data_IF_878856508193
#
_entry.id   IF_878856508193
#
_cell.length_a   1.000
_cell.length_b   1.000
_cell.length_c   1.000
_cell.angle_alpha   90.00
_cell.angle_beta   90.00
_cell.angle_gamma   90.00
#
_symmetry.space_group_name_H-M   'P 1'
#
loop_
_entity.id
_entity.type
_entity.pdbx_description
1 polymer ?
#
# COMPACT_ATOMS: atom_id res chain seq x y z
N UNK A 1 -46.79 9.19 -14.95
CA UNK A 1 -45.53 9.23 -14.34
C UNK A 1 -44.62 8.41 -15.17
N UNK A 2 -43.36 8.71 -14.83
CA UNK A 2 -42.97 7.77 -16.16
C UNK A 2 -42.06 6.45 -15.70
N UNK A 3 -42.23 5.86 -17.06
CA UNK A 3 -41.22 4.54 -16.80
C UNK A 3 -40.47 4.43 -17.86
N UNK A 4 -38.99 4.81 -17.69
CA UNK A 4 -37.88 4.35 -18.14
C UNK A 4 -36.41 3.95 -17.39
N UNK A 5 -36.38 2.46 -17.38
CA UNK A 5 -34.64 1.86 -17.20
C UNK A 5 -34.08 1.21 -18.46
N UNK A 6 -34.01 1.53 -19.18
CA UNK A 6 -33.59 0.58 -20.38
C UNK A 6 -31.89 -0.19 -20.21
N UNK A 7 -31.81 -1.29 -19.95
CA UNK A 7 -31.02 -2.22 -19.28
C UNK A 7 -30.17 -1.91 -20.84
N UNK A 8 -29.50 -1.54 -21.54
CA UNK A 8 -28.61 -1.63 -22.41
C UNK A 8 -28.16 -2.91 -22.44
N UNK A 9 -28.35 -4.09 -23.00
CA UNK A 9 -27.85 -4.97 -23.48
C UNK A 9 -25.86 -5.10 -23.97
N UNK A 10 -25.36 -5.40 -23.34
CA UNK A 10 -23.84 -5.46 -23.24
C UNK A 10 -23.87 -6.62 -24.41
N UNK A 11 -23.60 -5.94 -26.05
CA UNK A 11 -23.28 -6.92 -27.54
C UNK A 11 -21.80 -7.98 -26.61
N UNK A 12 -22.87 -9.13 -26.03
CA UNK A 12 -21.48 -9.80 -25.62
C UNK A 12 -20.80 -10.77 -27.03
N UNK A 13 -19.49 -10.04 -27.03
CA UNK A 13 -18.73 -10.73 -28.54
C UNK A 13 -18.13 -12.24 -27.36
N UNK A 14 -17.89 -12.75 -28.65
CA UNK A 14 -16.97 -14.33 -28.09
C UNK A 14 -15.99 -13.99 -27.50
N UNK A 15 -15.73 -14.03 -26.31
CA UNK A 15 -14.25 -13.94 -25.59
C UNK A 15 -14.25 -15.70 -25.25
N UNK A 16 -12.92 -15.58 -26.50
CA UNK A 16 -12.03 -17.21 -26.42
C UNK A 16 -12.65 -18.45 -25.43
N UNK A 17 -11.38 -19.53 -25.32
CA UNK A 17 -11.59 -20.10 -24.55
C UNK A 17 -11.68 -19.43 -23.13
N UNK A 18 -12.52 -19.00 -22.34
CA UNK A 18 -12.18 -18.96 -20.97
C UNK A 18 -12.52 -20.01 -20.13
N UNK A 19 -11.20 -19.92 -19.03
CA UNK A 19 -11.44 -20.43 -17.94
C UNK A 19 -11.98 -19.74 -16.77
N UNK A 20 -12.87 -20.39 -16.09
CA UNK A 20 -13.75 -20.01 -15.15
C UNK A 20 -12.77 -20.34 -13.91
N UNK A 21 -12.35 -19.06 -13.10
CA UNK A 21 -11.60 -19.04 -12.20
C UNK A 21 -12.94 -18.89 -10.63
N UNK A 22 -12.88 -19.31 -10.24
CA UNK A 22 -13.28 -18.75 -8.40
C UNK A 22 -13.22 -17.45 -7.95
N UNK A 23 -13.83 -17.25 -7.38
CA UNK A 23 -13.72 -15.37 -7.23
C UNK A 23 -12.82 -15.66 -5.86
N UNK A 24 -11.66 -15.58 -5.86
CA UNK A 24 -10.44 -15.28 -5.81
C UNK A 24 -10.20 -13.88 -4.30
N UNK A 25 -10.99 -13.24 -4.97
CA UNK A 25 -10.73 -11.62 -3.91
C UNK A 25 -11.20 -11.77 -2.57
N UNK A 26 -10.23 -11.73 -1.71
CA UNK A 26 -10.49 -11.50 -0.21
C UNK A 26 -11.57 -10.38 -0.39
N UNK A 27 -12.27 -10.24 1.04
CA UNK A 27 -13.57 -9.21 1.22
C UNK A 27 -12.60 -7.61 1.18
N UNK A 28 -13.39 -6.47 1.25
CA UNK A 28 -12.75 -5.08 1.37
C UNK A 28 -11.84 -5.35 2.30
N UNK A 29 -12.34 -5.92 3.69
CA UNK A 29 -11.78 -5.81 4.81
C UNK A 29 -10.31 -6.70 5.14
N UNK A 30 -10.29 -7.71 4.01
CA UNK A 30 -9.06 -8.84 4.17
C UNK A 30 -8.22 -8.23 2.88
N UNK A 31 -8.72 -7.23 2.23
CA UNK A 31 -7.44 -6.43 1.40
C UNK A 31 -6.35 -5.98 1.68
N UNK A 32 -6.95 -5.39 3.17
CA UNK A 32 -6.11 -4.40 4.01
C UNK A 32 -5.05 -5.22 5.15
N UNK A 33 -4.69 -5.95 4.97
CA UNK A 33 -3.50 -6.37 5.79
C UNK A 33 -2.30 -4.79 6.48
N UNK A 34 -3.08 -4.17 6.78
CA UNK A 34 -1.79 -3.02 7.79
C UNK A 34 -0.99 -3.47 8.74
N UNK A 35 0.09 -3.60 8.74
CA UNK A 35 1.35 -3.59 9.19
C UNK A 35 0.73 -2.97 10.80
N UNK A 36 0.74 -3.50 12.03
CA UNK A 36 0.57 -3.36 13.31
C UNK A 36 1.34 -2.28 13.48
N UNK A 37 1.59 -0.78 13.33
CA UNK A 37 2.71 0.29 14.26
C UNK A 37 3.12 -0.13 15.72
N UNK A 38 3.95 -0.50 15.99
CA UNK A 38 4.89 -0.55 17.30
C UNK A 38 5.99 0.98 17.59
N UNK A 39 5.07 1.48 18.97
CA UNK A 39 5.66 2.76 19.20
C UNK A 39 7.06 2.58 20.11
N UNK A 40 8.03 2.28 19.85
CA UNK A 40 9.21 3.00 21.01
C UNK A 40 10.15 3.97 20.91
N UNK A 41 10.70 3.94 22.04
CA UNK A 41 11.46 5.05 22.30
C UNK A 41 13.20 4.45 22.11
N UNK A 42 13.86 5.16 20.93
CA UNK A 42 15.38 4.76 20.68
C UNK A 42 15.85 6.03 20.72
N UNK A 43 17.13 6.29 21.43
CA UNK A 43 17.97 6.98 21.24
C UNK A 43 19.11 6.86 20.29
N UNK A 44 19.11 8.25 19.29
CA UNK A 44 20.16 8.09 17.66
C UNK A 44 21.53 9.03 18.24
N UNK A 45 22.50 8.43 17.42
CA UNK A 45 23.05 9.88 17.42
C UNK A 45 23.30 10.70 16.47
N UNK A 46 23.26 12.14 16.84
CA UNK A 46 22.95 13.39 16.25
C UNK A 46 23.43 13.50 14.54
N UNK A 47 24.53 13.02 14.45
CA UNK A 47 24.79 12.91 12.79
C UNK A 47 24.04 12.34 11.84
N UNK A 48 23.62 11.13 12.48
CA UNK A 48 22.54 10.60 12.25
C UNK A 48 21.19 10.76 12.07
N UNK A 49 20.78 11.47 12.68
CA UNK A 49 19.16 12.35 12.87
C UNK A 49 19.43 13.52 11.38
N UNK A 50 20.80 14.02 11.73
CA UNK A 50 20.94 15.07 10.55
C UNK A 50 21.08 14.69 9.54
N UNK A 51 21.90 13.77 9.21
CA UNK A 51 22.11 13.29 7.62
C UNK A 51 20.35 13.01 7.20
N UNK A 52 19.60 12.31 8.26
CA UNK A 52 17.70 11.99 7.80
C UNK A 52 17.41 13.57 7.61
N UNK A 53 17.48 14.56 8.28
CA UNK A 53 16.70 15.24 8.09
C UNK A 53 17.30 16.59 6.97
N UNK A 54 18.37 16.88 6.71
CA UNK A 54 18.83 17.23 5.08
C UNK A 54 18.17 16.25 4.26
N UNK A 55 18.08 15.17 3.91
CA UNK A 55 17.26 14.36 2.99
C UNK A 55 15.95 14.53 3.25
N UNK A 56 15.24 14.39 3.84
CA UNK A 56 13.50 14.97 4.26
C UNK A 56 13.51 16.32 3.80
N UNK A 57 14.06 17.16 4.11
CA UNK A 57 14.28 19.01 3.41
C UNK A 57 14.27 18.73 1.79
N UNK A 58 14.90 17.91 1.57
CA UNK A 58 15.11 18.14 -0.21
C UNK A 58 14.10 17.15 -1.12
N UNK A 59 13.66 16.08 -0.27
CA UNK A 59 12.62 15.13 -0.67
C UNK A 59 11.33 15.20 -0.07
N UNK A 60 10.71 16.64 0.19
CA UNK A 60 9.77 16.86 1.20
C UNK A 60 8.74 15.71 1.72
N UNK A 61 10.03 14.93 2.41
CA UNK A 61 9.15 13.95 3.42
C UNK A 61 9.73 13.63 4.83
N UNK A 62 9.43 13.32 5.93
CA UNK A 62 9.53 13.20 7.22
C UNK A 62 10.62 11.98 7.64
N UNK A 63 11.55 12.81 7.98
CA UNK A 63 12.60 11.89 8.73
C UNK A 63 12.62 11.13 9.25
N UNK A 64 11.36 10.89 9.88
CA UNK A 64 10.92 9.66 10.50
C UNK A 64 10.68 8.30 9.82
N UNK A 65 10.03 9.04 8.58
CA UNK A 65 9.52 8.11 7.43
C UNK A 65 11.07 7.76 6.97
N UNK A 66 11.70 8.21 6.74
CA UNK A 66 13.05 7.73 6.31
C UNK A 66 13.79 6.92 6.94
N UNK A 67 13.76 6.80 8.57
CA UNK A 67 14.45 6.33 9.60
C UNK A 67 13.76 4.59 9.55
N UNK A 68 12.36 4.78 9.34
CA UNK A 68 11.30 4.01 9.54
C UNK A 68 11.86 2.78 8.09
N UNK A 69 11.69 3.38 7.14
CA UNK A 69 12.07 2.65 6.24
C UNK A 69 13.50 1.59 6.44
N UNK A 70 14.17 2.38 6.49
CA UNK A 70 15.68 1.93 6.45
C UNK A 70 15.66 0.78 7.35
N UNK A 71 14.77 1.34 8.86
CA UNK A 71 14.83 -0.10 9.94
C UNK A 71 14.23 -1.53 9.07
N UNK A 72 12.61 -0.96 8.26
CA UNK A 72 12.33 -1.75 7.79
C UNK A 72 13.19 -2.40 6.40
N UNK A 73 13.71 -2.12 5.77
CA UNK A 73 14.97 -2.31 4.66
C UNK A 73 15.67 -3.51 5.56
N UNK A 74 16.62 -2.89 6.41
CA UNK A 74 17.43 -3.49 7.22
C UNK A 74 16.76 -4.79 7.99
N UNK A 75 15.86 -4.95 8.47
CA UNK A 75 15.03 -6.10 8.94
C UNK A 75 15.08 -7.15 8.05
N UNK A 76 14.41 -6.83 6.73
CA UNK A 76 13.80 -7.38 5.49
C UNK A 76 15.33 -8.06 5.11
N UNK A 77 16.14 -7.51 5.33
CA UNK A 77 17.16 -8.47 4.45
C UNK A 77 18.11 -9.20 5.77
N UNK A 78 17.94 -9.12 7.34
CA UNK A 78 18.18 -10.19 8.00
C UNK A 78 17.15 -11.26 8.36
N UNK A 79 16.11 -11.10 8.37
CA UNK A 79 14.95 -11.94 7.93
C UNK A 79 14.91 -13.47 7.07
#
# INVERSE_FOLDING_TARGET
>A
MMKHNRKKKLARKPIGRVKIVEDFLPPPEGLLVKPKPVKITITLNQDSVDFFKEIAHKEHVSYQQLIRALLDQYASHYR
#
